data_IF_464428203911
#
_entry.id   IF_464428203911
#
_cell.length_a   1.000
_cell.length_b   1.000
_cell.length_c   1.000
_cell.angle_alpha   90.00
_cell.angle_beta   90.00
_cell.angle_gamma   90.00
#
_symmetry.space_group_name_H-M   'P 1'
#
loop_
_entity.id
_entity.type
_entity.pdbx_description
1 polymer ?
#
# COMPACT_ATOMS: atom_id res chain seq x y z
N UNK A 1 -52.46 -24.61 10.10
CA UNK A 1 -52.11 -25.71 10.65
C UNK A 1 -50.67 -26.27 10.92
N UNK A 2 -50.45 -26.61 11.77
CA UNK A 2 -50.87 -27.50 13.02
C UNK A 2 -50.63 -29.06 12.39
N UNK A 3 -50.21 -29.86 12.96
CA UNK A 3 -49.71 -30.13 14.62
C UNK A 3 -47.91 -31.24 14.74
N UNK A 4 -47.37 -31.32 14.84
CA UNK A 4 -47.05 -31.26 16.53
C UNK A 4 -47.07 -32.71 16.86
N UNK A 5 -45.66 -33.43 17.28
CA UNK A 5 -45.12 -34.21 18.54
C UNK A 5 -45.62 -35.40 18.29
N UNK A 6 -44.93 -36.73 19.36
CA UNK A 6 -44.29 -36.64 20.18
C UNK A 6 -43.67 -38.08 20.50
N UNK A 7 -42.92 -37.95 21.30
CA UNK A 7 -42.08 -38.75 22.57
C UNK A 7 -42.15 -40.62 22.07
N UNK A 8 -41.50 -40.91 22.81
CA UNK A 8 -39.90 -41.05 24.00
C UNK A 8 -39.75 -42.33 24.90
N UNK A 9 -38.25 -43.01 25.36
CA UNK A 9 -38.22 -44.08 26.01
C UNK A 9 -38.14 -45.43 25.57
N UNK A 10 -37.92 -46.28 26.29
CA UNK A 10 -36.67 -46.73 27.11
C UNK A 10 -36.50 -48.17 27.30
N UNK A 11 -35.71 -48.90 27.69
CA UNK A 11 -34.36 -48.09 29.05
C UNK A 11 -33.34 -49.36 29.50
N UNK A 12 -32.35 -49.07 29.80
CA UNK A 12 -31.74 -49.06 30.78
C UNK A 12 -30.72 -50.60 30.73
N UNK A 13 -29.34 -51.08 31.03
CA UNK A 13 -28.70 -51.12 32.00
C UNK A 13 -27.55 -50.74 31.86
N UNK A 14 -26.39 -50.02 32.77
CA UNK A 14 -26.20 -50.31 33.84
C UNK A 14 -25.68 -51.59 34.82
N UNK A 15 -24.33 -51.53 35.40
CA UNK A 15 -23.82 -51.19 36.43
C UNK A 15 -22.41 -50.60 35.75
N UNK A 16 -22.45 -49.42 36.29
CA UNK A 16 -21.86 -48.97 37.86
C UNK A 16 -20.17 -49.76 38.71
N UNK A 17 -19.47 -49.31 39.53
CA UNK A 17 -18.92 -47.74 40.17
C UNK A 17 -17.24 -47.50 40.13
N UNK A 18 -16.95 -45.98 39.43
CA UNK A 18 -17.13 -44.77 40.11
C UNK A 18 -16.34 -45.11 42.18
N UNK A 19 -15.63 -44.35 42.42
CA UNK A 19 -15.78 -42.71 42.49
C UNK A 19 -14.80 -41.83 42.46
N UNK A 20 -14.31 -40.59 41.95
CA UNK A 20 -14.37 -38.69 42.17
C UNK A 20 -13.21 -38.47 43.28
N UNK A 21 -13.15 -37.29 43.26
CA UNK A 21 -13.68 -36.07 43.49
C UNK A 21 -13.48 -35.13 42.99
N UNK A 22 -14.03 -34.31 42.27
CA UNK A 22 -13.75 -32.61 41.65
C UNK A 22 -14.48 -31.14 42.62
N UNK A 23 -14.43 -30.27 42.34
CA UNK A 23 -15.15 -29.37 43.17
C UNK A 23 -15.71 -28.88 44.13
N UNK A 24 -16.00 -27.64 44.81
CA UNK A 24 -16.04 -26.55 43.86
C UNK A 24 -15.45 -25.22 44.28
N UNK A 25 -15.60 -23.59 44.28
CA UNK A 25 -14.83 -22.80 44.66
C UNK A 25 -15.55 -21.84 45.82
N UNK A 26 -14.83 -20.67 46.34
CA UNK A 26 -15.58 -19.89 47.40
C UNK A 26 -14.91 -18.47 47.63
N UNK A 27 -15.76 -17.52 46.99
CA UNK A 27 -15.19 -16.06 47.40
C UNK A 27 -16.00 -15.57 48.35
N UNK A 28 -14.72 -15.38 49.15
CA UNK A 28 -15.19 -14.01 50.40
C UNK A 28 -14.15 -13.14 50.87
N UNK A 29 -14.05 -11.79 51.74
CA UNK A 29 -13.20 -11.43 51.89
C UNK A 29 -12.83 -10.90 53.80
N UNK A 30 -12.16 -10.97 54.25
CA UNK A 30 -12.01 -10.21 55.50
C UNK A 30 -10.51 -9.31 55.79
N UNK A 31 -10.14 -8.05 56.27
CA UNK A 31 -9.33 -7.59 57.02
C UNK A 31 -9.62 -8.44 58.61
N UNK A 32 -7.93 -8.61 59.20
CA UNK A 32 -7.25 -8.31 60.23
C UNK A 32 -5.95 -8.37 60.77
N UNK A 33 -5.23 -7.55 60.93
CA UNK A 33 -4.34 -7.25 62.43
C UNK A 33 -2.97 -7.70 62.18
N UNK A 34 -1.70 -7.58 62.44
CA UNK A 34 -0.69 -7.67 63.02
C UNK A 34 -0.39 -8.25 64.39
N UNK A 35 0.89 -8.14 65.37
CA UNK A 35 1.48 -8.14 66.73
C UNK A 35 2.39 -6.94 66.73
N UNK A 36 2.70 -6.10 67.51
CA UNK A 36 3.62 -5.69 67.77
C UNK A 36 5.19 -6.30 68.78
N UNK A 37 6.33 -5.81 68.33
CA UNK A 37 6.99 -4.71 68.84
C UNK A 37 8.66 -5.03 69.11
N UNK A 38 9.14 -3.87 69.18
CA UNK A 38 8.75 -2.54 70.09
C UNK A 38 9.46 -1.47 69.79
N UNK A 39 10.55 -1.01 69.75
CA UNK A 39 10.54 0.58 70.23
C UNK A 39 12.69 0.51 69.99
N UNK A 40 13.40 1.85 70.14
CA UNK A 40 12.55 2.77 70.57
C UNK A 40 13.73 4.27 69.49
N UNK A 41 12.76 5.35 69.91
CA UNK A 41 13.87 6.89 69.76
C UNK A 41 12.46 7.96 69.99
N UNK A 42 13.13 9.15 70.73
CA UNK A 42 11.77 10.39 70.78
C UNK A 42 11.30 11.43 70.22
N UNK A 43 10.52 12.31 70.25
CA UNK A 43 9.87 13.50 68.98
C UNK A 43 10.27 14.68 69.13
N UNK A 44 9.84 15.18 67.83
CA UNK A 44 10.14 16.88 67.29
C UNK A 44 9.20 17.32 67.39
N UNK A 45 8.12 18.41 67.76
CA UNK A 45 6.55 18.54 67.29
C UNK A 45 6.20 18.74 65.72
N UNK A 46 4.95 18.96 65.57
CA UNK A 46 4.33 19.07 64.09
C UNK A 46 3.46 21.12 64.54
N UNK A 47 3.48 21.13 63.03
CA UNK A 47 2.92 22.33 62.09
C UNK A 47 2.19 22.13 60.99
N UNK A 48 0.83 21.70 60.97
CA UNK A 48 -0.06 22.05 60.00
C UNK A 48 0.44 22.76 58.83
N UNK A 49 0.12 22.43 57.35
CA UNK A 49 0.38 23.74 56.63
C UNK A 49 -0.97 23.94 55.60
N UNK A 50 -1.31 25.96 56.29
CA UNK A 50 -2.96 25.79 55.39
C UNK A 50 -3.14 25.72 53.98
N UNK A 51 -3.99 25.66 53.98
CA UNK A 51 -4.02 25.78 52.15
C UNK A 51 -5.15 26.99 51.63
N UNK A 52 -3.93 27.26 50.31
CA UNK A 52 -4.46 28.86 49.62
C UNK A 52 -5.56 28.44 48.12
N UNK A 53 -6.33 29.24 48.30
CA UNK A 53 -7.40 29.21 47.84
C UNK A 53 -6.84 28.78 46.00
N UNK A 54 -7.77 28.10 45.26
CA UNK A 54 -7.66 27.37 43.52
C UNK A 54 -7.95 28.91 43.30
N UNK A 55 -6.45 29.27 42.01
CA UNK A 55 -6.93 30.13 41.00
C UNK A 55 -7.76 28.99 39.50
N UNK A 56 -8.62 30.13 38.99
CA UNK A 56 -9.15 29.45 38.31
C UNK A 56 -8.45 29.05 37.05
N UNK A 57 -8.55 28.51 36.34
CA UNK A 57 -7.55 27.69 35.24
C UNK A 57 -8.40 28.69 33.92
N UNK A 58 -8.01 28.83 32.61
CA UNK A 58 -8.80 29.03 31.32
C UNK A 58 -9.32 27.85 30.84
N UNK A 59 -10.44 28.42 30.34
CA UNK A 59 -11.16 27.98 29.83
C UNK A 59 -10.48 26.82 28.69
N UNK A 60 -10.86 25.68 28.73
CA UNK A 60 -10.16 24.25 27.68
C UNK A 60 -11.19 24.87 26.36
N UNK A 61 -10.30 25.02 25.61
CA UNK A 61 -10.60 24.82 24.25
C UNK A 61 -11.08 23.69 23.65
N UNK A 62 -12.01 23.41 22.61
CA UNK A 62 -12.28 22.27 22.08
C UNK A 62 -10.71 21.12 21.03
N UNK A 63 -10.79 20.28 21.41
CA UNK A 63 -9.47 19.62 20.74
C UNK A 63 -9.58 19.78 18.77
N UNK A 64 -8.19 20.46 18.83
CA UNK A 64 -7.60 20.08 17.23
C UNK A 64 -7.85 18.94 16.97
N UNK A 65 -8.64 18.83 15.50
CA UNK A 65 -8.94 17.79 15.02
C UNK A 65 -7.60 17.19 14.40
N UNK A 66 -7.85 15.92 15.16
CA UNK A 66 -6.49 14.89 14.86
C UNK A 66 -6.25 14.47 13.15
N UNK A 67 -5.15 14.73 12.77
CA UNK A 67 -4.84 15.19 10.92
C UNK A 67 -5.12 13.26 11.13
N UNK A 68 -5.70 13.15 9.63
CA UNK A 68 -6.03 12.08 9.47
C UNK A 68 -4.47 10.84 8.96
N UNK A 69 -4.76 10.02 9.68
CA UNK A 69 -3.49 8.68 9.14
C UNK A 69 -2.95 8.95 7.96
N UNK A 70 -1.48 9.15 8.29
CA UNK A 70 -1.07 9.31 6.81
C UNK A 70 -1.17 8.22 5.80
N UNK A 71 -2.10 8.07 4.82
CA UNK A 71 -2.37 7.51 3.82
C UNK A 71 -1.07 8.20 3.04
N UNK A 72 -0.05 7.32 2.07
CA UNK A 72 1.40 7.96 1.73
C UNK A 72 1.24 8.80 0.48
N UNK A 73 0.58 10.54 0.09
CA UNK A 73 0.12 11.42 -0.62
C UNK A 73 0.92 10.87 -2.08
N UNK A 74 0.41 11.66 -2.99
CA UNK A 74 1.14 11.24 -4.20
C UNK A 74 2.43 11.64 -4.43
N UNK A 75 3.24 12.41 -3.53
CA UNK A 75 4.40 12.59 -3.29
C UNK A 75 5.28 11.44 -3.04
N UNK A 76 4.76 10.35 -2.21
CA UNK A 76 4.85 9.20 -1.76
C UNK A 76 4.65 8.45 -3.29
N UNK A 77 3.65 8.33 -4.16
CA UNK A 77 3.50 7.45 -4.84
C UNK A 77 4.70 7.97 -5.94
N UNK A 78 5.12 9.45 -6.01
CA UNK A 78 6.15 9.57 -6.89
C UNK A 78 7.07 8.59 -6.47
N UNK A 79 7.66 8.82 -5.06
CA UNK A 79 9.63 8.18 -4.71
C UNK A 79 9.08 6.67 -5.07
N UNK A 80 8.28 5.81 -5.40
CA UNK A 80 7.94 4.60 -5.94
C UNK A 80 8.42 4.56 -7.34
N UNK A 81 7.96 5.70 -7.84
CA UNK A 81 8.37 6.06 -9.55
C UNK A 81 8.94 6.96 -9.66
N UNK A 82 10.32 7.59 -8.74
CA UNK A 82 11.40 8.90 -8.87
C UNK A 82 12.29 8.21 -9.36
N UNK A 83 12.64 8.60 -10.54
CA UNK A 83 14.34 8.75 -10.97
C UNK A 83 15.25 8.17 -9.92
N UNK A 84 16.38 7.07 -10.10
CA UNK A 84 17.64 6.97 -10.00
C UNK A 84 18.29 8.46 -10.91
N UNK A 85 18.68 8.79 -10.04
CA UNK A 85 19.64 9.72 -10.65
C UNK A 85 19.18 11.38 -10.94
N UNK A 86 19.93 12.13 -11.27
CA UNK A 86 19.52 13.75 -11.94
C UNK A 86 20.60 13.77 -12.59
N UNK A 87 21.35 12.70 -13.37
CA UNK A 87 22.30 12.86 -14.66
C UNK A 87 21.17 12.84 -15.59
N UNK A 88 21.03 13.47 -16.58
CA UNK A 88 20.71 13.54 -18.13
C UNK A 88 21.12 12.01 -19.15
N UNK A 89 20.26 11.40 -18.49
CA UNK A 89 20.79 10.05 -19.21
C UNK A 89 19.36 10.37 -20.55
N UNK A 90 19.67 9.68 -21.84
CA UNK A 90 18.58 10.17 -23.22
C UNK A 90 17.20 9.44 -22.81
N UNK A 91 16.60 10.47 -23.43
CA UNK A 91 15.10 9.53 -23.43
C UNK A 91 15.06 8.76 -23.91
N UNK A 92 14.77 7.54 -23.34
CA UNK A 92 14.71 6.15 -23.85
C UNK A 92 13.83 6.50 -24.88
N UNK A 93 13.38 5.96 -26.09
CA UNK A 93 13.10 5.28 -26.96
C UNK A 93 11.90 5.11 -26.98
N UNK A 94 10.40 5.63 -27.05
CA UNK A 94 9.79 4.60 -26.59
C UNK A 94 9.37 3.59 -28.10
N UNK A 95 9.93 2.31 -26.90
CA UNK A 95 9.67 1.20 -28.69
C UNK A 95 8.35 0.84 -28.55
N UNK A 96 7.74 0.65 -29.57
CA UNK A 96 6.42 0.04 -30.01
C UNK A 96 6.49 -1.77 -28.96
N UNK A 97 5.60 -2.24 -28.46
CA UNK A 97 5.70 -3.72 -27.91
C UNK A 97 4.05 -3.79 -27.73
N UNK A 98 3.39 -5.39 -27.63
CA UNK A 98 2.13 -5.54 -27.47
C UNK A 98 2.01 -4.86 -25.95
N UNK A 99 1.27 -4.68 -25.63
CA UNK A 99 0.97 -3.99 -24.45
C UNK A 99 -0.70 -4.80 -24.25
N UNK A 100 -0.96 -5.44 -22.45
CA UNK A 100 -2.04 -5.97 -22.18
C UNK A 100 -2.48 -5.12 -21.10
N UNK A 101 -3.57 -4.81 -20.95
CA UNK A 101 -3.63 -4.20 -19.12
C UNK A 101 -3.55 -4.78 -18.13
N UNK A 102 -3.77 -6.13 -18.14
CA UNK A 102 -3.56 -7.24 -17.25
C UNK A 102 -2.53 -7.70 -16.56
N UNK A 103 -1.41 -7.41 -17.53
CA UNK A 103 0.11 -7.41 -17.06
C UNK A 103 0.79 -6.76 -17.01
N UNK A 104 2.06 -6.65 -17.00
CA UNK A 104 3.32 -5.61 -16.91
C UNK A 104 3.49 -4.83 -18.60
N UNK A 105 3.36 -3.41 -18.48
CA UNK A 105 3.30 -2.76 -19.60
C UNK A 105 4.85 -1.90 -19.44
N UNK A 106 5.79 -1.86 -18.35
CA UNK A 106 6.74 -1.54 -18.00
C UNK A 106 8.14 -2.34 -18.58
N UNK A 107 9.32 -2.07 -19.20
CA UNK A 107 10.17 -2.99 -19.70
C UNK A 107 10.58 -3.60 -17.38
N UNK A 108 10.74 -4.35 -17.35
CA UNK A 108 11.37 -4.33 -16.55
C UNK A 108 13.09 -5.09 -15.95
N UNK A 109 13.84 -4.51 -15.18
CA UNK A 109 15.08 -4.52 -14.96
C UNK A 109 15.33 -5.76 -13.90
N UNK A 110 16.02 -6.96 -14.40
CA UNK A 110 16.57 -7.73 -13.40
C UNK A 110 16.93 -7.26 -12.07
N UNK A 111 16.98 -7.17 -11.00
CA UNK A 111 17.47 -6.70 -10.11
C UNK A 111 18.79 -7.12 -10.06
N UNK A 112 19.23 -8.40 -10.34
CA UNK A 112 20.64 -9.21 -9.99
C UNK A 112 21.64 -8.91 -11.40
N UNK A 113 21.40 -9.22 -12.05
CA UNK A 113 22.24 -9.12 -13.48
C UNK A 113 21.60 -7.88 -14.82
N UNK A 114 20.93 -6.82 -13.57
CA UNK A 114 20.13 -5.66 -15.22
C UNK A 114 20.11 -6.07 -16.23
N UNK A 115 20.22 -6.69 -16.77
CA UNK A 115 19.29 -7.37 -17.98
C UNK A 115 17.58 -6.92 -17.58
N UNK A 116 17.38 -6.38 -19.22
CA UNK A 116 15.93 -5.55 -19.31
C UNK A 116 15.17 -7.39 -19.92
N UNK A 117 14.19 -7.40 -19.10
CA UNK A 117 13.18 -8.02 -19.50
C UNK A 117 12.15 -7.20 -20.05
N UNK A 118 11.21 -7.88 -20.97
CA UNK A 118 10.49 -6.71 -22.19
C UNK A 118 9.38 -7.87 -22.35
N UNK A 119 8.07 -7.39 -22.30
CA UNK A 119 7.24 -8.03 -23.04
C UNK A 119 7.29 -8.11 -24.39
N UNK A 120 6.93 -9.53 -25.19
CA UNK A 120 7.73 -9.30 -26.53
C UNK A 120 7.45 -8.23 -27.56
N UNK A 121 8.85 -7.74 -28.31
CA UNK A 121 8.51 -7.21 -29.45
C UNK A 121 7.19 -7.66 -30.12
N UNK A 122 6.86 -5.91 -31.07
CA UNK A 122 4.95 -6.59 -31.75
C UNK A 122 5.73 -7.58 -33.06
N UNK A 123 6.72 -7.60 -33.47
CA UNK A 123 7.04 -7.63 -34.83
C UNK A 123 7.36 -9.53 -34.82
N UNK A 124 7.84 -10.00 -33.62
CA UNK A 124 8.16 -11.22 -33.01
C UNK A 124 7.22 -12.46 -33.14
N UNK A 125 5.87 -11.68 -32.96
CA UNK A 125 4.46 -12.52 -32.74
C UNK A 125 4.04 -13.64 -34.30
N UNK A 126 4.76 -14.57 -33.77
CA UNK A 126 4.08 -15.81 -35.47
C UNK A 126 2.89 -15.77 -35.68
N UNK A 127 2.98 -15.32 -36.92
CA UNK A 127 1.36 -15.00 -37.48
C UNK A 127 0.19 -16.16 -37.29
N UNK A 128 0.93 -17.25 -37.15
CA UNK A 128 -0.29 -18.53 -36.78
C UNK A 128 -1.32 -17.86 -35.42
N UNK A 129 -1.12 -16.91 -34.79
CA UNK A 129 -1.79 -16.70 -33.72
C UNK A 129 -2.92 -15.55 -34.44
N UNK A 130 -3.10 -14.88 -35.26
CA UNK A 130 -3.82 -13.38 -35.39
C UNK A 130 -5.13 -14.44 -35.89
N UNK A 131 -5.68 -14.22 -34.49
CA UNK A 131 -7.37 -13.59 -34.73
C UNK A 131 -7.79 -12.37 -35.32
N UNK A 132 -7.10 -11.24 -35.06
CA UNK A 132 -6.97 -10.03 -34.91
C UNK A 132 -6.31 -9.33 -36.44
N UNK A 133 -7.10 -8.72 -36.84
CA UNK A 133 -6.11 -8.08 -38.28
C UNK A 133 -5.38 -6.73 -37.80
N UNK A 134 -4.02 -6.65 -38.84
CA UNK A 134 -3.09 -5.70 -38.39
C UNK A 134 -4.03 -4.29 -37.56
N UNK A 135 -5.10 -4.43 -37.93
CA UNK A 135 -5.22 -2.37 -37.50
C UNK A 135 -5.57 -2.58 -36.40
N UNK A 136 -5.84 -3.62 -35.76
CA UNK A 136 -7.09 -3.85 -34.18
C UNK A 136 -5.38 -4.44 -32.79
N UNK A 137 -4.93 -4.00 -33.05
CA UNK A 137 -3.57 -4.31 -32.24
C UNK A 137 -3.23 -3.50 -30.99
N UNK A 138 -3.62 -3.72 -29.70
CA UNK A 138 -3.21 -2.98 -28.52
C UNK A 138 -1.72 -3.13 -28.00
N UNK A 139 -1.03 -2.11 -28.10
CA UNK A 139 0.50 -1.91 -28.02
C UNK A 139 0.21 -0.67 -26.83
N UNK A 140 2.31 -0.35 -26.79
CA UNK A 140 2.48 0.73 -25.96
C UNK A 140 2.42 1.97 -26.55
N UNK A 141 2.08 2.33 -27.60
CA UNK A 141 1.57 3.52 -28.64
C UNK A 141 0.15 3.84 -28.14
N UNK A 142 -0.51 2.99 -28.19
CA UNK A 142 -1.98 3.66 -28.42
C UNK A 142 -3.01 2.71 -27.13
N UNK A 143 -2.28 1.97 -26.52
CA UNK A 143 -3.40 1.81 -25.17
C UNK A 143 -3.71 2.63 -24.22
N UNK A 144 -3.07 4.15 -23.90
CA UNK A 144 -3.85 4.93 -23.26
C UNK A 144 -4.72 5.25 -23.77
N UNK A 145 -4.57 5.57 -25.50
CA UNK A 145 -5.56 6.10 -26.43
C UNK A 145 -7.21 5.21 -26.58
N UNK A 146 -6.79 4.10 -26.43
CA UNK A 146 -8.00 3.20 -26.10
C UNK A 146 -8.53 3.24 -24.35
N UNK A 147 -7.57 2.95 -23.79
CA UNK A 147 -8.36 3.42 -22.54
C UNK A 147 -9.24 4.31 -21.94
N UNK A 148 -8.43 5.44 -22.56
CA UNK A 148 -9.48 7.03 -22.99
C UNK A 148 -10.71 6.75 -23.18
N UNK A 149 -10.54 6.24 -24.77
CA UNK A 149 -11.85 5.90 -25.47
C UNK A 149 -12.73 5.35 -24.64
N UNK A 150 -12.46 4.20 -23.95
CA UNK A 150 -13.24 3.35 -22.91
C UNK A 150 -13.77 3.72 -21.96
N UNK A 151 -12.83 4.63 -21.41
CA UNK A 151 -13.29 5.51 -20.39
C UNK A 151 -14.68 6.56 -20.51
N UNK A 152 -14.24 7.02 -21.74
CA UNK A 152 -15.58 8.41 -22.31
C UNK A 152 -16.60 7.33 -22.52
N UNK A 153 -16.80 6.07 -23.32
CA UNK A 153 -18.13 5.56 -23.90
C UNK A 153 -18.65 4.61 -22.46
N UNK A 154 -17.84 4.69 -21.20
CA UNK A 154 -18.46 3.80 -20.01
C UNK A 154 -18.79 5.18 -19.05
N UNK A 155 -18.59 5.99 -19.17
CA UNK A 155 -19.45 7.61 -18.41
C UNK A 155 -18.38 8.64 -19.25
N UNK A 156 -19.58 9.13 -19.92
CA UNK A 156 -18.81 10.35 -21.30
C UNK A 156 -18.65 11.68 -20.09
N UNK A 157 -19.05 11.87 -19.01
CA UNK A 157 -18.20 12.93 -17.95
C UNK A 157 -17.35 12.96 -17.20
N UNK A 158 -16.19 12.15 -17.69
CA UNK A 158 -14.71 12.13 -17.31
C UNK A 158 -14.34 12.49 -18.52
N UNK A 159 -15.20 13.01 -18.95
CA UNK A 159 -13.93 13.35 -20.96
C UNK A 159 -13.42 15.08 -20.33
N UNK A 160 -14.00 16.13 -19.97
CA UNK A 160 -12.87 16.79 -19.33
C UNK A 160 -11.83 16.88 -18.53
N UNK A 161 -12.21 15.77 -17.83
CA UNK A 161 -11.31 15.47 -16.73
C UNK A 161 -10.06 14.88 -17.18
N UNK A 162 -10.04 13.98 -18.36
CA UNK A 162 -9.35 13.37 -19.49
C UNK A 162 -8.50 14.53 -20.18
N UNK A 163 -9.24 15.56 -21.28
CA UNK A 163 -8.90 16.66 -22.04
C UNK A 163 -7.73 17.49 -21.05
N UNK A 164 -7.93 17.68 -20.05
CA UNK A 164 -7.05 18.54 -18.65
C UNK A 164 -6.24 17.66 -18.34
N UNK A 165 -6.41 16.40 -17.76
CA UNK A 165 -5.08 15.75 -16.81
C UNK A 165 -4.66 14.67 -18.04
N UNK A 166 -3.39 15.12 -18.67
CA UNK A 166 -2.56 13.66 -19.32
C UNK A 166 -2.01 12.66 -18.66
N UNK A 167 -2.63 11.91 -18.44
CA UNK A 167 -2.16 10.12 -18.04
C UNK A 167 -0.75 9.60 -18.04
N UNK A 168 0.82 10.67 -18.23
CA UNK A 168 1.72 10.58 -18.40
C UNK A 168 2.44 8.98 -18.04
N UNK A 169 1.51 8.43 -16.57
CA UNK A 169 2.06 6.95 -16.14
C UNK A 169 1.98 5.73 -16.96
N UNK A 170 0.89 6.43 -17.98
CA UNK A 170 0.59 4.62 -19.24
C UNK A 170 1.00 5.70 -20.44
N UNK A 171 1.82 6.86 -20.93
CA UNK A 171 1.51 7.74 -22.13
C UNK A 171 2.83 6.52 -22.81
N UNK A 172 3.20 6.37 -24.10
CA UNK A 172 4.44 5.82 -24.73
C UNK A 172 5.74 5.63 -23.95
N UNK A 173 5.68 7.37 -23.25
CA UNK A 173 6.76 8.05 -22.58
C UNK A 173 6.70 7.14 -21.19
N UNK A 174 5.77 7.30 -20.37
CA UNK A 174 5.92 6.27 -19.48
C UNK A 174 5.98 4.48 -19.06
N UNK A 175 5.43 4.20 -20.39
CA UNK A 175 5.61 2.65 -20.76
C UNK A 175 7.31 2.44 -21.11
N UNK A 176 7.96 3.53 -21.75
CA UNK A 176 9.27 3.28 -21.89
C UNK A 176 10.05 3.03 -20.49
N UNK A 177 9.84 3.38 -19.51
CA UNK A 177 10.71 4.06 -18.41
C UNK A 177 11.12 2.22 -17.94
N UNK A 178 12.09 2.36 -17.84
CA UNK A 178 12.81 1.19 -17.13
C UNK A 178 12.62 0.66 -15.29
N UNK A 179 11.84 -0.10 -15.20
CA UNK A 179 11.88 0.01 -14.03
C UNK A 179 12.50 -1.38 -13.46
N UNK A 180 13.73 -1.11 -12.14
CA UNK A 180 14.46 -2.26 -11.39
C UNK A 180 12.69 -2.20 -10.10
N UNK A 181 12.30 -3.56 -10.16
CA UNK A 181 11.54 -3.63 -9.19
C UNK A 181 11.81 -3.81 -7.73
N UNK A 182 13.22 -3.84 -7.29
CA UNK A 182 13.91 -3.94 -5.73
C UNK A 182 14.12 -2.87 -6.24
N UNK A 183 14.81 -2.04 -6.61
CA UNK A 183 14.93 -0.16 -6.03
C UNK A 183 13.43 0.32 -5.99
N UNK A 184 12.35 0.13 -6.83
CA UNK A 184 11.32 0.51 -6.62
C UNK A 184 10.31 -0.15 -5.43
N UNK A 185 10.14 -1.39 -4.72
CA UNK A 185 9.77 -1.72 -3.20
C UNK A 185 10.99 -1.20 -2.58
N UNK A 186 12.19 -1.29 -2.46
CA UNK A 186 12.89 -0.84 -1.38
C UNK A 186 12.77 0.84 -0.92
N UNK A 187 12.48 1.40 -2.27
CA UNK A 187 11.87 2.86 -1.80
C UNK A 187 10.85 3.24 -1.62
N UNK A 188 9.99 2.54 -1.77
CA UNK A 188 8.65 2.23 -1.17
C UNK A 188 8.99 2.87 0.56
N UNK A 189 9.50 1.42 0.84
CA UNK A 189 9.27 0.50 2.26
C UNK A 189 10.68 2.09 2.97
N UNK A 190 11.49 2.38 2.58
CA UNK A 190 11.80 3.46 2.85
C UNK A 190 11.28 4.83 3.06
N UNK A 191 10.72 5.42 2.04
CA UNK A 191 9.34 6.33 2.31
C UNK A 191 8.23 6.24 3.46
N UNK A 192 8.33 4.85 3.63
CA UNK A 192 6.82 4.70 4.82
C UNK A 192 6.95 6.08 5.77
N UNK A 193 6.01 6.49 5.99
CA UNK A 193 5.84 7.49 7.27
C UNK A 193 7.06 8.52 7.28
N UNK A 194 7.77 9.11 6.27
CA UNK A 194 8.46 9.99 6.91
C UNK A 194 8.46 11.33 5.67
N UNK A 195 9.06 11.84 5.57
CA UNK A 195 8.86 13.27 4.31
C UNK A 195 9.17 13.10 3.22
N UNK A 196 9.62 13.31 2.25
CA UNK A 196 10.04 13.00 0.95
C UNK A 196 11.56 14.06 0.83
N UNK A 197 11.54 14.61 1.43
CA UNK A 197 12.84 14.61 1.71
C UNK A 197 13.85 14.19 3.00
N UNK A 198 13.73 13.56 4.00
CA UNK A 198 13.79 12.42 4.67
C UNK A 198 14.14 11.06 3.84
N UNK A 199 13.49 10.83 3.04
CA UNK A 199 12.76 9.30 1.83
C UNK A 199 14.48 9.70 1.34
N UNK A 200 14.36 10.48 0.61
CA UNK A 200 15.75 10.81 -0.52
C UNK A 200 17.08 11.23 0.27
N UNK A 201 16.77 12.11 1.11
CA UNK A 201 18.04 11.57 2.17
C UNK A 201 18.59 10.19 2.73
N UNK A 202 17.64 9.04 3.07
CA UNK A 202 18.28 7.68 3.68
C UNK A 202 18.21 6.99 2.74
N UNK A 203 17.71 6.76 1.26
CA UNK A 203 18.10 6.54 0.04
C UNK A 203 19.65 6.57 -0.34
N UNK A 204 19.73 7.39 0.07
CA UNK A 204 20.91 8.70 -0.81
C UNK A 204 22.35 7.57 0.12
N UNK A 205 21.81 7.76 1.63
CA UNK A 205 22.84 7.16 2.13
C UNK A 205 23.02 5.66 2.14
N UNK A 206 21.92 4.81 1.97
CA UNK A 206 21.44 3.50 1.48
C UNK A 206 22.40 3.17 0.57
N UNK A 207 22.13 3.74 -0.47
CA UNK A 207 23.14 3.47 -1.58
C UNK A 207 24.26 3.74 -1.67
N UNK A 208 24.55 4.90 -1.05
CA UNK A 208 26.23 5.14 -0.26
C UNK A 208 26.85 4.04 0.60
N UNK A 209 26.19 3.15 1.30
CA UNK A 209 26.58 1.90 1.86
C UNK A 209 27.68 1.07 0.66
N UNK A 210 26.86 1.02 -0.26
CA UNK A 210 27.77 0.09 -1.24
C UNK A 210 28.16 0.57 -2.55
N UNK A 211 28.46 1.85 -2.73
CA UNK A 211 29.97 2.41 -2.93
C UNK A 211 31.21 1.58 -2.73
N UNK A 212 31.77 1.01 -3.15
CA UNK A 212 32.97 0.26 -2.82
C UNK A 212 34.43 1.03 -2.97
N UNK A 213 34.25 2.15 -3.90
CA UNK A 213 35.43 2.90 -4.61
C UNK A 213 35.11 4.26 -4.69
N UNK A 214 36.00 5.22 -4.44
CA UNK A 214 35.83 6.67 -4.63
C UNK A 214 36.51 7.04 -6.17
N UNK A 215 35.46 7.47 -7.08
CA UNK A 215 34.85 7.47 -8.72
C UNK A 215 33.44 6.76 -9.16
N UNK A 216 33.02 5.56 -8.70
CA UNK A 216 32.46 4.75 -9.18
C UNK A 216 30.84 5.38 -9.12
N UNK A 217 30.29 5.00 -10.46
CA UNK A 217 29.02 5.43 -10.66
C UNK A 217 27.85 4.39 -9.65
N UNK A 218 27.50 5.35 -8.44
CA UNK A 218 26.41 5.04 -7.38
C UNK A 218 25.17 4.89 -7.94
N UNK A 219 25.58 3.46 -7.94
CA UNK A 219 23.75 2.40 -8.20
C UNK A 219 23.30 2.27 -7.10
N UNK A 220 21.83 1.54 -7.13
CA UNK A 220 21.48 1.04 -6.28
C UNK A 220 21.70 -0.48 -6.13
N UNK A 221 22.35 -1.29 -5.24
CA UNK A 221 22.51 -2.12 -5.28
C UNK A 221 21.54 -3.52 -5.41
N UNK A 222 22.32 -4.39 -5.53
CA UNK A 222 21.75 -5.78 -6.29
C UNK A 222 21.24 -6.23 -5.06
N UNK A 223 19.85 -7.27 -5.11
CA UNK A 223 19.58 -8.12 -4.14
C UNK A 223 20.10 -8.88 -2.92
N UNK A 224 21.30 -9.62 -3.81
CA UNK A 224 22.86 -10.54 -3.38
C UNK A 224 23.16 -9.17 -1.98
N UNK A 225 24.00 -8.57 -2.38
CA UNK A 225 24.55 -7.22 -1.65
C UNK A 225 24.31 -7.07 -0.61
N UNK A 226 22.70 -6.31 -0.51
CA UNK A 226 21.51 -5.99 0.05
C UNK A 226 21.29 -7.37 1.70
N UNK A 227 21.40 -8.16 0.44
CA UNK A 227 20.83 -9.80 1.79
C UNK A 227 22.55 -10.45 2.46
N UNK A 228 23.32 -9.88 1.83
CA UNK A 228 24.74 -10.28 2.69
C UNK A 228 24.55 -9.08 4.09
N UNK A 229 24.34 -7.93 3.93
CA UNK A 229 24.57 -7.00 4.68
C UNK A 229 23.76 -6.99 5.92
N UNK A 230 24.29 -6.76 6.85
CA UNK A 230 23.83 -6.96 8.53
C UNK A 230 23.12 -5.93 8.88
N UNK A 231 22.36 -5.95 9.31
CA UNK A 231 21.12 -5.08 10.14
C UNK A 231 21.56 -3.84 10.25
N UNK A 232 22.92 -3.99 11.36
CA UNK A 232 23.63 -2.72 11.75
C UNK A 232 23.74 -2.15 10.69
N UNK A 233 24.60 -2.49 9.83
CA UNK A 233 25.42 -1.70 8.61
C UNK A 233 23.78 -1.11 7.98
N UNK A 234 22.78 -1.61 7.50
CA UNK A 234 21.45 -1.12 6.79
C UNK A 234 21.28 -0.03 7.75
N UNK A 235 20.65 0.13 8.90
CA UNK A 235 20.73 0.91 10.11
C UNK A 235 21.33 2.45 10.07
N UNK A 236 22.79 2.22 9.22
CA UNK A 236 23.28 3.75 9.74
C UNK A 236 23.06 4.46 8.53
N UNK A 237 22.06 4.05 7.57
CA UNK A 237 21.45 4.88 6.87
C UNK A 237 20.82 5.70 7.31
N UNK A 238 20.05 5.31 8.33
CA UNK A 238 19.03 6.42 9.12
C UNK A 238 17.96 5.30 8.57
N UNK A 239 18.09 3.91 8.52
CA UNK A 239 16.48 2.93 8.10
C UNK A 239 15.95 3.07 10.00
N UNK A 240 15.00 3.11 10.12
CA UNK A 240 14.30 1.87 11.63
C UNK A 240 15.07 0.34 11.57
N UNK A 241 15.35 -0.18 12.44
CA UNK A 241 15.13 -1.40 12.90
C UNK A 241 13.97 -2.15 11.95
N UNK A 242 12.56 -2.04 11.88
CA UNK A 242 11.81 -2.33 10.57
C UNK A 242 11.96 -2.48 9.53
N UNK A 243 12.52 -1.34 9.40
CA UNK A 243 12.56 -0.69 7.47
C UNK A 243 14.07 -1.06 6.94
N UNK A 244 15.05 -1.82 7.86
CA UNK A 244 16.26 -2.65 7.86
C UNK A 244 15.77 -3.91 7.46
N UNK A 245 14.94 -4.30 8.54
CA UNK A 245 14.41 -6.15 8.61
C UNK A 245 13.49 -6.08 6.90
N UNK A 246 13.11 -5.50 6.57
CA UNK A 246 11.88 -5.29 5.43
C UNK A 246 12.64 -5.32 4.20
N UNK A 247 13.84 -4.73 4.33
CA UNK A 247 14.52 -4.18 2.65
C UNK A 247 15.33 -5.45 2.58
N UNK A 248 16.19 -5.76 4.01
CA UNK A 248 16.85 -7.54 3.89
C UNK A 248 16.13 -8.56 3.36
N UNK A 249 14.98 -8.80 4.41
CA UNK A 249 13.81 -9.88 3.76
C UNK A 249 13.70 -9.64 2.12
N UNK A 250 12.83 -8.46 1.84
CA UNK A 250 12.89 -8.21 0.43
C UNK A 250 14.19 -8.82 -0.44
N UNK A 251 15.48 -8.84 -0.23
CA UNK A 251 17.00 -8.84 -1.02
C UNK A 251 16.43 -10.34 -1.08
N UNK A 252 16.58 -11.00 0.28
CA UNK A 252 16.95 -12.68 0.10
C UNK A 252 15.59 -12.87 -0.66
N UNK A 253 14.38 -12.61 -0.73
CA UNK A 253 13.20 -13.10 -1.90
C UNK A 253 13.72 -12.91 -3.53
N UNK A 254 14.57 -11.80 -3.79
CA UNK A 254 14.85 -11.71 -4.76
C UNK A 254 16.17 -12.54 -5.13
N UNK A 255 17.21 -12.78 -3.88
CA UNK A 255 18.31 -13.34 -4.58
C UNK A 255 17.86 -15.10 -4.38
N UNK A 256 16.29 -15.84 -3.74
CA UNK A 256 16.08 -16.92 -4.08
C UNK A 256 15.19 -17.35 -4.96
N UNK A 257 15.22 -16.65 -5.87
CA UNK A 257 14.17 -16.67 -6.50
C UNK A 257 12.75 -16.74 -6.29
N UNK A 258 12.52 -16.23 -5.38
CA UNK A 258 10.75 -16.69 -4.49
C UNK A 258 9.87 -15.46 -5.84
N UNK A 259 10.71 -14.28 -5.61
CA UNK A 259 10.71 -13.12 -6.30
C UNK A 259 11.73 -12.71 -7.81
N UNK A 260 10.96 -12.61 -8.79
CA UNK A 260 11.50 -12.12 -9.67
C UNK A 260 11.26 -11.66 -10.97
N UNK A 261 12.07 -10.93 -11.74
CA UNK A 261 11.35 -9.64 -12.55
C UNK A 261 10.80 -10.34 -13.89
N UNK A 262 10.66 -11.56 -14.23
CA UNK A 262 10.06 -12.47 -14.50
C UNK A 262 8.62 -12.82 -14.41
N UNK A 263 8.45 -13.25 -12.92
CA UNK A 263 7.51 -13.25 -12.54
C UNK A 263 6.41 -11.70 -12.51
N UNK A 264 7.33 -10.63 -12.11
CA UNK A 264 6.42 -9.69 -11.90
C UNK A 264 6.32 -8.78 -13.33
N UNK A 265 6.67 -9.97 -14.67
CA UNK A 265 6.76 -9.19 -15.78
C UNK A 265 4.84 -10.22 -16.29
N UNK A 266 5.06 -11.28 -15.90
CA UNK A 266 4.38 -12.43 -16.71
C UNK A 266 3.14 -12.91 -15.88
N UNK A 267 3.30 -13.00 -14.57
CA UNK A 267 2.29 -14.10 -13.86
C UNK A 267 1.24 -12.88 -13.47
N UNK A 268 -0.02 -13.64 -13.55
CA UNK A 268 -1.43 -12.50 -13.46
C UNK A 268 -1.66 -11.54 -11.88
N UNK A 269 -2.34 -10.79 -12.15
CA UNK A 269 -2.32 -9.61 -10.87
C UNK A 269 -2.34 -10.27 -9.73
N UNK A 270 -3.32 -11.22 -9.43
CA UNK A 270 -3.18 -12.31 -7.98
C UNK A 270 -2.45 -12.91 -7.64
N UNK A 271 -1.32 -13.67 -8.20
CA UNK A 271 -0.02 -13.96 -7.84
C UNK A 271 0.80 -12.69 -7.39
N UNK A 272 1.34 -11.86 -8.18
CA UNK A 272 2.25 -10.71 -7.76
C UNK A 272 1.65 -9.76 -6.88
N UNK A 273 0.25 -9.75 -6.65
CA UNK A 273 -0.02 -9.18 -4.76
C UNK A 273 0.18 -10.39 -3.91
N UNK A 274 -0.21 -11.65 -4.24
CA UNK A 274 0.04 -12.59 -3.06
C UNK A 274 1.24 -13.09 -2.49
N UNK A 275 2.34 -13.03 -3.60
CA UNK A 275 3.75 -12.82 -3.39
C UNK A 275 4.27 -11.50 -2.85
N UNK A 276 3.66 -10.57 -3.32
CA UNK A 276 4.54 -9.26 -2.54
C UNK A 276 3.83 -8.63 -1.58
N UNK A 277 2.33 -8.97 -0.95
CA UNK A 277 1.95 -8.89 0.39
C UNK A 277 2.36 -9.74 1.50
N UNK A 278 2.84 -10.94 1.16
CA UNK A 278 3.82 -12.12 1.73
C UNK A 278 5.29 -11.38 2.43
N UNK A 279 5.75 -10.31 1.40
CA UNK A 279 6.84 -10.04 2.32
C UNK A 279 6.51 -8.69 2.93
N UNK A 280 6.98 -8.94 4.79
CA UNK A 280 6.99 -8.55 5.93
C UNK A 280 7.57 -6.84 5.29
N UNK A 281 6.40 -5.66 5.72
CA UNK A 281 6.55 -4.86 4.89
C UNK A 281 6.03 -3.90 4.18
N UNK A 282 5.95 -5.15 3.05
CA UNK A 282 4.42 -4.63 2.03
C UNK A 282 2.85 -4.80 2.28
N UNK A 283 2.30 -3.74 2.65
CA UNK A 283 0.92 -3.90 2.41
C UNK A 283 -0.06 -3.68 0.97
N UNK A 284 -0.98 -4.30 1.07
CA UNK A 284 -2.10 -4.14 0.23
C UNK A 284 -1.78 -3.46 -0.77
N UNK A 285 -2.55 -2.12 -0.52
CA UNK A 285 -1.92 -0.67 -1.55
C UNK A 285 -0.38 -0.19 -1.66
N UNK A 286 0.14 -1.07 -0.88
CA UNK A 286 1.74 -0.16 -1.11
C UNK A 286 2.20 -1.57 -3.01
N UNK A 287 1.58 -2.52 -3.07
CA UNK A 287 1.43 -3.20 -3.77
C UNK A 287 0.65 -3.45 -4.98
N UNK A 288 -0.86 -2.41 -4.30
CA UNK A 288 -1.55 -1.99 -5.82
C UNK A 288 -0.82 -0.80 -6.26
N UNK A 289 0.05 0.23 -5.57
CA UNK A 289 0.60 1.23 -5.83
C UNK A 289 1.77 0.90 -7.20
N UNK A 290 2.92 -0.14 -6.25
CA UNK A 290 3.54 -0.68 -7.49
C UNK A 290 3.43 -1.62 -8.48
N UNK A 291 2.24 -2.34 -8.90
CA UNK A 291 1.57 -2.88 -9.85
C UNK A 291 1.41 -1.71 -10.61
N UNK A 292 0.55 -0.59 -10.46
CA UNK A 292 -0.53 0.61 -10.95
C UNK A 292 1.29 1.25 -11.43
N UNK A 293 1.84 1.69 -11.14
CA UNK A 293 2.82 2.76 -11.29
C UNK A 293 4.37 2.48 -11.62
N UNK A 294 4.48 1.36 -10.49
CA UNK A 294 6.05 0.54 -11.19
C UNK A 294 5.80 -0.63 -12.63
N UNK A 295 4.96 -1.61 -12.23
CA UNK A 295 4.98 -2.79 -13.11
C UNK A 295 3.61 -1.83 -14.04
N UNK A 296 3.41 -0.77 -14.65
CA UNK A 296 1.98 -0.35 -15.17
C UNK A 296 1.04 -1.27 -16.07
N UNK A 297 0.45 -1.99 -14.48
CA UNK A 297 -0.62 -2.78 -15.04
C UNK A 297 -1.75 -1.39 -14.93
N UNK A 298 -2.59 -1.89 -16.05
CA UNK A 298 -3.55 -0.81 -15.96
C UNK A 298 -5.58 -1.02 -15.85
N UNK A 299 -5.35 -2.94 -14.88
CA UNK A 299 -6.58 -3.45 -14.23
C UNK A 299 -6.26 -3.61 -12.70
N UNK A 300 -5.51 -2.78 -12.41
CA UNK A 300 -5.68 -2.56 -10.61
C UNK A 300 -6.37 -1.55 -9.87
N UNK A 301 -6.63 -2.03 -8.66
CA UNK A 301 -7.69 -0.95 -8.31
C UNK A 301 -7.89 -0.81 -7.15
N UNK A 302 -7.19 0.29 -6.35
CA UNK A 302 -7.10 0.57 -4.59
C UNK A 302 -8.61 0.66 -4.11
N UNK A 303 -9.19 -0.04 -3.54
CA UNK A 303 -10.78 0.17 -2.38
C UNK A 303 -10.22 0.89 -1.12
N UNK A 304 -8.87 0.62 -0.73
CA UNK A 304 -8.26 1.22 0.17
C UNK A 304 -7.60 2.85 0.45
N UNK A 305 -7.44 3.01 -0.55
CA UNK A 305 -6.80 4.58 -1.08
C UNK A 305 -7.74 5.48 -0.59
N UNK A 306 -7.68 6.19 0.48
CA UNK A 306 -8.51 7.70 0.89
C UNK A 306 -8.45 8.87 -0.11
N UNK A 307 -7.78 8.77 -1.27
CA UNK A 307 -7.55 9.65 -2.16
C UNK A 307 -7.91 9.07 -3.69
N UNK A 308 -8.35 8.16 -3.59
CA UNK A 308 -9.37 7.10 -4.76
C UNK A 308 -10.94 7.18 -4.00
N UNK A 309 -11.49 6.99 -3.08
CA UNK A 309 -12.39 7.33 -2.35
C UNK A 309 -12.97 8.27 -2.07
N UNK A 310 -12.19 9.58 -1.86
CA UNK A 310 -12.64 10.62 -1.90
C UNK A 310 -13.14 11.10 -3.39
N UNK A 311 -12.31 10.99 -4.28
CA UNK A 311 -12.30 11.37 -5.98
C UNK A 311 -13.76 11.07 -6.56
N UNK A 312 -13.67 9.40 -6.25
CA UNK A 312 -15.01 8.89 -6.35
C UNK A 312 -16.23 9.25 -5.77
N UNK A 313 -16.19 9.90 -4.61
CA UNK A 313 -17.32 10.24 -3.72
C UNK A 313 -17.47 11.43 -4.39
N UNK A 314 -16.57 12.49 -4.64
CA UNK A 314 -16.63 13.69 -4.99
C UNK A 314 -17.32 13.30 -7.02
N UNK A 315 -17.26 12.59 -7.47
CA UNK A 315 -17.04 12.03 -9.29
C UNK A 315 -19.18 11.66 -9.18
N UNK A 316 -19.11 11.07 -7.90
CA UNK A 316 -20.70 10.50 -7.78
C UNK A 316 -21.47 11.62 -7.36
N UNK A 317 -20.72 12.90 -6.88
CA UNK A 317 -21.81 13.88 -7.20
C UNK A 317 -22.09 13.98 -5.40
N UNK A 318 -21.29 13.45 -4.48
CA UNK A 318 -21.38 13.37 -2.97
C UNK A 318 -20.48 14.67 -2.82
N UNK A 319 -21.01 15.57 -1.87
CA UNK A 319 -20.33 16.23 -0.95
C UNK A 319 -19.40 15.81 0.11
N UNK A 320 -18.32 15.96 -0.48
CA UNK A 320 -17.11 15.28 0.34
C UNK A 320 -16.90 15.97 1.82
N UNK A 321 -17.32 17.29 1.80
CA UNK A 321 -17.00 18.15 2.93
C UNK A 321 -18.12 17.62 4.46
N UNK A 322 -19.48 17.64 3.31
CA UNK A 322 -20.15 17.05 4.62
C UNK A 322 -19.98 15.44 4.66
N UNK A 323 -19.30 14.63 4.08
CA UNK A 323 -18.51 12.91 3.93
C UNK A 323 -17.87 13.13 5.20
N UNK A 324 -16.39 13.96 5.05
CA UNK A 324 -15.71 14.04 6.45
C UNK A 324 -16.31 15.04 7.62
N UNK A 325 -17.26 15.13 7.93
CA UNK A 325 -17.97 15.65 8.90
C UNK A 325 -18.41 14.57 9.69
N UNK A 326 -19.07 13.88 8.54
CA UNK A 326 -19.86 12.51 9.38
C UNK A 326 -19.52 11.81 9.63
N UNK A 327 -17.61 11.25 9.08
CA UNK A 327 -17.04 10.37 10.09
C UNK A 327 -17.07 9.48 11.24
N UNK A 328 -17.01 10.24 12.09
CA UNK A 328 -16.85 10.18 13.80
C UNK A 328 -15.40 9.46 14.15
N UNK A 329 -14.65 10.49 13.14
CA UNK A 329 -13.01 9.57 13.33
C UNK A 329 -12.90 8.44 12.37
N UNK A 330 -13.46 7.79 11.83
CA UNK A 330 -13.24 7.00 10.48
C UNK A 330 -13.50 8.02 9.45
N UNK A 331 -12.32 7.48 8.66
CA UNK A 331 -12.11 8.54 7.33
C UNK A 331 -12.69 7.24 6.18
N UNK A 332 -13.96 7.15 5.70
CA UNK A 332 -14.49 6.47 4.53
C UNK A 332 -15.37 7.49 3.93
N UNK A 333 -15.42 7.49 2.33
CA UNK A 333 -15.48 8.76 1.78
C UNK A 333 -16.52 7.81 0.67
N UNK A 334 -16.76 6.69 0.52
CA UNK A 334 -17.45 5.42 0.04
C UNK A 334 -17.26 3.97 0.16
N UNK A 335 -18.40 3.46 0.14
CA UNK A 335 -18.40 2.01 0.40
C UNK A 335 -17.66 1.54 -0.49
N UNK A 336 -16.78 -0.01 -0.07
CA UNK A 336 -15.96 -0.80 -0.95
C UNK A 336 -16.82 -1.52 -2.23
N UNK A 337 -18.37 -1.90 -1.48
CA UNK A 337 -19.23 -2.28 -2.73
C UNK A 337 -19.38 -1.30 -3.83
N UNK A 338 -20.12 0.15 -3.35
CA UNK A 338 -20.06 1.34 -4.08
C UNK A 338 -18.72 1.56 -5.54
N UNK A 339 -17.73 1.51 -4.37
CA UNK A 339 -15.94 1.23 -5.71
C UNK A 339 -16.07 0.32 -5.96
N UNK A 340 -16.71 -0.77 -5.64
CA UNK A 340 -15.73 -2.04 -6.45
C UNK A 340 -17.23 -1.79 -7.91
N UNK A 341 -18.65 -1.91 -7.56
CA UNK A 341 -19.65 -1.91 -8.50
C UNK A 341 -19.24 -0.52 -9.63
N UNK A 342 -18.58 0.71 -9.39
CA UNK A 342 -18.46 1.69 -10.08
C UNK A 342 -17.15 1.57 -10.75
N UNK A 343 -16.13 0.82 -10.14
CA UNK A 343 -14.78 0.22 -10.64
C UNK A 343 -14.64 -0.04 -11.79
N UNK A 344 -15.74 -1.72 -11.98
CA UNK A 344 -15.99 -3.06 -12.31
C UNK A 344 -16.41 -2.45 -13.84
N UNK A 345 -16.66 -1.45 -14.33
CA UNK A 345 -17.45 -1.05 -15.37
C UNK A 345 -16.26 -0.12 -16.19
N UNK A 346 -15.30 -0.09 -15.96
CA UNK A 346 -13.89 0.49 -16.36
C UNK A 346 -13.02 -0.57 -17.01
N UNK A 347 -13.05 -2.16 -16.22
CA UNK A 347 -12.37 -2.99 -16.91
C UNK A 347 -11.98 -3.50 -18.68
N UNK A 348 -10.78 -3.35 -18.67
CA UNK A 348 -9.82 -3.50 -17.99
C UNK A 348 -8.54 -2.31 -17.89
N UNK A 349 -9.33 -1.27 -17.63
CA UNK A 349 -8.81 -0.12 -17.61
C UNK A 349 -8.89 0.32 -16.27
N UNK A 350 -9.20 -0.18 -15.32
CA UNK A 350 -9.16 0.52 -13.67
C UNK A 350 -8.24 1.13 -12.62
N UNK A 351 -6.93 0.94 -13.45
CA UNK A 351 -6.11 1.92 -12.76
C UNK A 351 -5.91 3.36 -13.70
N UNK A 352 -6.40 3.39 -14.44
CA UNK A 352 -6.49 4.70 -15.59
C UNK A 352 -7.57 5.37 -14.88
N UNK A 353 -8.66 4.44 -14.89
CA UNK A 353 -9.84 5.42 -14.16
C UNK A 353 -9.42 5.63 -12.84
N UNK A 354 -8.76 4.85 -11.70
CA UNK A 354 -8.49 5.13 -10.23
C UNK A 354 -7.02 6.29 -10.68
N UNK A 355 -6.77 6.00 -11.52
CA UNK A 355 -5.31 7.56 -11.57
C UNK A 355 -6.10 8.91 -12.14
N UNK A 356 -6.81 9.06 -12.71
CA UNK A 356 -8.65 10.23 -12.54
C UNK A 356 -9.30 10.67 -11.77
N UNK A 357 -8.94 9.34 -10.64
CA UNK A 357 -10.14 10.10 -9.54
C UNK A 357 -9.44 10.35 -8.77
N UNK A 358 -7.62 10.52 -8.74
CA UNK A 358 -6.85 11.38 -7.68
C UNK A 358 -6.83 12.71 -8.45
N UNK A 359 -7.40 13.25 -9.71
CA UNK A 359 -7.24 14.43 -10.15
C UNK A 359 -8.81 15.15 -10.31
N UNK A 360 -9.69 14.38 -9.61
CA UNK A 360 -10.96 15.00 -9.51
C UNK A 360 -11.07 16.26 -8.31
N UNK A 361 -9.76 16.38 -7.32
CA UNK A 361 -9.92 17.42 -6.68
C UNK A 361 -8.94 18.30 -7.30
N UNK A 362 -8.33 18.67 -8.27
CA UNK A 362 -7.16 19.08 -9.06
C UNK A 362 -8.63 19.53 -10.25
N UNK A 363 -9.59 19.49 -10.24
CA UNK A 363 -10.75 20.04 -11.71
C UNK A 363 -12.05 20.35 -10.80
N UNK A 364 -12.46 21.20 -10.86
CA UNK A 364 -14.15 21.78 -10.22
C UNK A 364 -14.86 21.16 -11.41
N UNK A 365 -15.44 20.04 -10.58
CA UNK A 365 -16.55 19.05 -11.28
C UNK A 365 -18.03 19.94 -11.09
N UNK A 366 -18.45 21.01 -10.78
CA UNK A 366 -19.13 22.04 -11.11
C UNK A 366 -18.78 22.74 -12.76
N UNK A 367 -18.08 22.60 -12.72
CA UNK A 367 -17.78 23.02 -14.51
C UNK A 367 -17.97 21.75 -15.42
N UNK A 368 -18.43 20.56 -14.78
CA UNK A 368 -18.62 19.68 -15.67
C UNK A 368 -20.04 19.14 -15.42
N UNK A 369 -20.93 19.72 -15.11
CA UNK A 369 -22.70 19.43 -15.10
C UNK A 369 -23.00 20.26 -16.86
#
# INVERSE_FOLDING_TARGET
MASRRSARLGAQARTDIAPHPIAPPANKSRKRKSPTGPTLADPVPSSDPVTPPRKRGPKVTPATPIPPPVTPTPSAVNIIAERASRTVKPRTKAINRLADPKLTNAPIVSPETSRVIASHPAEDVSPSKLSAGPGNRTTTANILEEACRHLIKVEPRIKPLIEKNHCRVFSPEGLAEKVNPFESLCSGIISQQVSGAAARSIKNKFVALFAEQEGEPKRFPHPSEVAATSIERLRTAGLSQRKAEYVKGLAEKFTNGELSAQMLAEAPYEEVRDKLIAVRGLGLWSVEMFACFGLKRMDVFSLGDLGVQRGMAAFAGRDVAKLKAKGGGKWKYMSEKDMTEMASKFAPYRSVFMWYMWRVEETDISTLE
#
